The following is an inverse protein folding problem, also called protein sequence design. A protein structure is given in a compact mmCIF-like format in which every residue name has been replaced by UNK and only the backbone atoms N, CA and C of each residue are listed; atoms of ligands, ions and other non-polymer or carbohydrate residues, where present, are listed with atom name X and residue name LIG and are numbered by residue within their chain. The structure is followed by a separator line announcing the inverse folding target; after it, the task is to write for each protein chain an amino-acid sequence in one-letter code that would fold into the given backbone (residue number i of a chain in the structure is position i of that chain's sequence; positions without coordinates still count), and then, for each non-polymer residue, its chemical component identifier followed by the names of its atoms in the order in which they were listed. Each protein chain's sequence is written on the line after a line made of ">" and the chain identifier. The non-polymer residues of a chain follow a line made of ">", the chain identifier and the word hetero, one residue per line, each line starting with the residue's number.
data_IF_569313676130
#
_entry.id   IF_569313676130
#
_cell.length_a   1.000
_cell.length_b   1.000
_cell.length_c   1.000
_cell.angle_alpha   90.00
_cell.angle_beta   90.00
_cell.angle_gamma   90.00
#
_symmetry.space_group_name_H-M   'P 1'
#
loop_
_entity.id
_entity.type
_entity.pdbx_description
1 polymer ?
#
# COMPACT_ATOMS: atom_id res chain seq x y z
N UNK A 1 -13.40 4.33 70.98
CA UNK A 1 -11.80 4.05 70.58
C UNK A 1 -12.18 3.64 68.98
N UNK A 2 -12.40 4.56 67.58
CA UNK A 2 -12.60 3.80 66.52
C UNK A 2 -10.83 4.37 65.64
N UNK A 3 -10.71 3.45 65.42
CA UNK A 3 -9.66 3.67 64.24
C UNK A 3 -9.18 2.72 63.22
N UNK A 4 -9.30 3.52 62.11
CA UNK A 4 -9.48 3.65 60.73
C UNK A 4 -8.44 2.69 60.31
N UNK A 5 -8.90 1.95 58.94
CA UNK A 5 -8.39 1.62 57.53
C UNK A 5 -7.03 2.03 57.34
N UNK A 6 -5.93 0.61 56.78
CA UNK A 6 -5.75 0.76 55.61
C UNK A 6 -5.23 -0.57 54.91
N UNK A 7 -6.01 -1.05 54.45
CA UNK A 7 -5.76 -2.36 53.32
C UNK A 7 -5.10 -1.84 52.01
N UNK A 8 -3.97 -1.64 51.63
CA UNK A 8 -3.52 -1.94 50.24
C UNK A 8 -3.45 -2.64 49.03
N UNK A 9 -4.92 -1.96 48.20
CA UNK A 9 -4.80 -2.74 46.95
C UNK A 9 -3.62 -2.38 45.94
N UNK A 10 -3.42 -3.51 45.07
CA UNK A 10 -2.35 -3.50 44.22
C UNK A 10 -2.61 -2.39 43.29
N UNK A 11 -2.04 -1.26 42.68
CA UNK A 11 -2.00 -0.42 41.53
C UNK A 11 -1.93 -0.90 40.55
N UNK A 12 -3.09 -0.98 39.62
CA UNK A 12 -3.18 -1.69 37.99
C UNK A 12 -1.98 -0.15 37.54
N UNK A 13 -1.13 -0.68 36.43
CA UNK A 13 -0.95 0.22 36.11
C UNK A 13 -1.79 -0.13 34.45
N UNK A 14 -2.69 1.17 34.44
CA UNK A 14 -3.65 1.22 33.08
C UNK A 14 -2.60 2.16 32.51
N UNK A 15 -2.24 1.13 31.41
CA UNK A 15 -1.46 2.22 29.75
C UNK A 15 -2.26 2.92 29.47
N UNK A 16 -2.17 4.32 29.94
CA UNK A 16 -2.17 5.35 28.97
C UNK A 16 -1.87 6.26 28.43
N UNK A 17 -0.68 5.28 27.45
CA UNK A 17 0.03 6.20 26.69
C UNK A 17 0.32 5.73 24.72
N UNK A 18 -0.90 5.16 24.98
CA UNK A 18 -1.13 4.52 23.26
C UNK A 18 -1.98 5.86 22.52
N UNK A 19 -2.42 7.40 23.35
CA UNK A 19 -3.16 7.93 22.06
C UNK A 19 -2.91 9.14 21.33
N UNK A 20 -1.06 9.04 21.96
CA UNK A 20 0.03 10.25 21.11
C UNK A 20 0.28 9.78 20.08
N UNK A 21 0.20 8.42 19.17
CA UNK A 21 1.45 8.12 18.47
C UNK A 21 -0.12 7.89 17.45
N UNK A 22 -1.03 7.55 17.35
CA UNK A 22 -2.33 7.67 16.22
C UNK A 22 -2.73 8.77 15.35
N UNK A 23 -3.28 9.49 15.19
CA UNK A 23 -3.03 10.52 14.31
C UNK A 23 -1.47 10.94 13.63
N UNK A 24 -0.50 10.51 13.95
CA UNK A 24 1.13 10.65 13.48
C UNK A 24 1.73 9.44 12.69
N UNK A 25 0.74 8.71 12.90
CA UNK A 25 0.84 7.15 12.46
C UNK A 25 0.47 7.30 10.62
N UNK A 26 -1.14 8.31 10.28
CA UNK A 26 -1.30 8.25 8.80
C UNK A 26 -0.31 9.25 8.15
N UNK A 27 -0.11 10.50 8.85
CA UNK A 27 0.82 11.44 8.26
C UNK A 27 2.00 10.91 7.27
N UNK A 28 2.73 9.76 8.19
CA UNK A 28 3.85 8.91 7.82
C UNK A 28 3.59 8.41 6.86
N UNK A 29 2.58 7.28 6.86
CA UNK A 29 2.16 6.32 5.53
C UNK A 29 2.03 6.99 4.87
N UNK A 30 1.47 8.23 4.78
CA UNK A 30 1.11 9.70 3.49
C UNK A 30 2.72 9.95 3.12
N UNK A 31 3.54 10.32 3.94
CA UNK A 31 4.92 10.47 3.55
C UNK A 31 5.44 9.30 2.90
N UNK A 32 5.80 8.32 3.31
CA UNK A 32 5.95 7.50 2.72
C UNK A 32 5.58 6.80 1.76
N UNK A 33 4.31 6.88 1.72
CA UNK A 33 3.36 6.59 0.22
C UNK A 33 3.88 7.65 -1.06
N UNK A 34 4.62 8.93 -0.85
CA UNK A 34 4.32 9.41 -1.89
C UNK A 34 6.22 9.48 -2.15
N UNK A 35 7.07 9.08 -0.88
CA UNK A 35 8.71 8.81 -0.97
C UNK A 35 9.00 7.66 -1.78
N UNK A 36 8.36 6.63 -1.58
CA UNK A 36 7.93 5.08 -2.14
C UNK A 36 7.63 5.16 -3.64
N UNK A 37 6.63 6.20 -3.63
CA UNK A 37 6.60 6.83 -5.49
C UNK A 37 7.10 7.32 -6.14
N UNK A 38 8.08 8.18 -5.86
CA UNK A 38 8.97 8.90 -6.33
C UNK A 38 10.68 8.09 -6.32
N UNK A 39 10.33 6.92 -5.90
CA UNK A 39 11.96 6.16 -5.79
C UNK A 39 11.28 5.09 -6.96
N UNK A 40 10.13 4.61 -6.94
CA UNK A 40 9.90 3.35 -8.09
C UNK A 40 9.86 4.38 -9.07
N UNK A 41 9.08 5.66 -9.32
CA UNK A 41 9.69 6.74 -10.36
C UNK A 41 11.45 6.44 -11.17
N UNK A 42 11.82 7.11 -10.07
CA UNK A 42 13.48 6.85 -10.27
C UNK A 42 14.10 5.74 -11.04
N UNK A 43 13.34 4.45 -10.49
CA UNK A 43 13.94 3.62 -10.44
C UNK A 43 13.53 2.77 -12.20
N UNK A 44 12.60 3.32 -12.28
CA UNK A 44 11.83 2.64 -13.47
C UNK A 44 12.65 3.80 -15.19
N UNK A 45 13.51 2.66 -15.83
CA UNK A 45 13.91 3.44 -17.05
C UNK A 45 12.85 3.86 -18.00
N UNK A 46 11.72 2.92 -18.04
CA UNK A 46 10.40 3.76 -18.89
C UNK A 46 9.61 4.91 -18.38
N UNK A 47 10.26 5.15 -17.16
CA UNK A 47 9.00 5.85 -15.78
C UNK A 47 8.14 7.18 -16.55
N UNK A 48 8.60 7.73 -17.69
CA UNK A 48 7.63 8.46 -18.74
C UNK A 48 6.58 7.83 -19.72
N UNK A 49 6.47 6.68 -20.03
CA UNK A 49 6.19 5.95 -20.65
C UNK A 49 5.19 4.45 -19.99
N UNK A 50 5.52 4.29 -18.94
CA UNK A 50 4.70 2.94 -18.38
C UNK A 50 3.55 3.30 -17.13
N UNK A 51 2.77 3.23 -17.20
CA UNK A 51 1.69 3.31 -16.22
C UNK A 51 2.42 2.65 -14.97
N UNK A 52 2.30 3.36 -13.87
CA UNK A 52 2.59 2.48 -12.69
C UNK A 52 1.56 3.10 -11.55
N UNK A 53 2.01 1.27 -11.07
CA UNK A 53 0.66 1.31 -9.58
C UNK A 53 1.80 0.60 -8.32
N UNK A 54 1.42 1.11 -7.24
CA UNK A 54 1.46 0.37 -6.33
C UNK A 54 0.82 0.65 -5.19
N UNK A 55 0.78 0.06 -4.10
CA UNK A 55 -0.06 -0.28 -2.51
C UNK A 55 0.77 0.24 -1.51
N UNK A 56 1.54 1.54 -1.09
CA UNK A 56 2.31 2.15 -0.24
C UNK A 56 1.83 1.22 1.13
N UNK A 57 1.04 0.89 1.51
CA UNK A 57 0.49 0.47 2.52
C UNK A 57 0.80 -1.40 2.72
N UNK A 58 0.60 -1.88 1.90
CA UNK A 58 1.13 -3.39 1.45
C UNK A 58 2.21 -3.46 2.21
N UNK A 59 3.39 -2.93 1.25
CA UNK A 59 4.82 -2.65 1.42
C UNK A 59 5.27 -1.79 2.34
N UNK A 60 4.66 -1.48 3.38
CA UNK A 60 5.01 -0.54 4.39
C UNK A 60 4.65 -1.77 5.65
N UNK A 61 3.41 -2.27 5.41
CA UNK A 61 2.82 -3.57 6.60
C UNK A 61 4.04 -4.94 6.27
N UNK A 62 4.87 -5.25 4.78
CA UNK A 62 5.69 -6.04 4.44
C UNK A 62 7.07 -5.77 5.48
N UNK A 63 7.34 -4.61 5.64
CA UNK A 63 8.51 -4.08 6.00
C UNK A 63 8.19 -3.93 7.66
N UNK A 64 7.30 -3.54 7.81
CA UNK A 64 7.26 -4.26 9.63
C UNK A 64 7.02 -5.81 9.84
N UNK A 65 7.04 -6.40 9.20
CA UNK A 65 6.75 -7.98 9.21
C UNK A 65 8.15 -8.14 9.37
N UNK A 66 8.94 -7.57 8.33
CA UNK A 66 10.25 -7.97 8.10
C UNK A 66 11.47 -7.13 9.80
N UNK A 67 10.68 -5.86 10.33
CA UNK A 67 11.17 -5.19 11.53
C UNK A 67 10.60 -6.17 12.54
N UNK A 68 10.25 -7.23 12.90
CA UNK A 68 9.57 -7.77 13.92
C UNK A 68 10.68 -8.77 14.36
N UNK A 69 11.30 -9.40 12.81
CA UNK A 69 11.96 -10.59 12.86
C UNK A 69 13.72 -9.65 13.12
N UNK A 70 13.51 -8.61 12.47
CA UNK A 70 15.18 -8.03 12.25
C UNK A 70 15.72 -7.57 13.77
N UNK A 71 17.32 -7.95 13.77
CA UNK A 71 18.06 -6.99 15.22
C UNK A 71 19.02 -5.89 14.25
N UNK A 72 19.31 -5.45 15.38
CA UNK A 72 20.62 -4.74 15.05
C UNK A 72 20.43 -3.51 13.98
N UNK A 73 21.48 -3.51 13.16
CA UNK A 73 21.31 -2.43 11.99
C UNK A 73 20.43 -2.56 11.06
N UNK A 74 20.10 -4.06 10.94
CA UNK A 74 19.06 -4.20 9.91
C UNK A 74 17.55 -3.61 10.42
N UNK A 75 17.44 -4.07 11.89
CA UNK A 75 16.37 -3.42 12.45
C UNK A 75 16.30 -1.49 12.30
N UNK A 76 17.19 -1.13 12.32
CA UNK A 76 17.34 0.37 12.25
C UNK A 76 17.63 1.39 11.19
N UNK A 77 17.85 0.69 10.20
CA UNK A 77 17.54 0.93 8.78
C UNK A 77 15.83 0.78 8.17
N UNK A 78 15.42 -0.40 8.96
CA UNK A 78 14.06 -0.48 8.01
C UNK A 78 12.78 0.54 9.34
N UNK A 79 13.88 0.67 10.45
CA UNK A 79 12.83 2.05 11.92
C UNK A 79 12.69 2.96 11.50
N UNK A 80 14.24 3.44 10.53
CA UNK A 80 14.36 4.60 10.16
C UNK A 80 13.40 5.31 9.18
N UNK A 81 12.74 4.58 8.56
CA UNK A 81 11.93 4.94 7.66
C UNK A 81 10.24 5.01 8.08
N UNK A 82 9.96 4.46 9.18
CA UNK A 82 8.63 4.63 9.86
C UNK A 82 8.92 6.02 10.82
N UNK A 83 10.73 7.03 11.16
CA UNK A 83 10.67 7.44 11.86
C UNK A 83 11.21 8.55 11.28
N UNK A 84 11.84 8.78 10.31
CA UNK A 84 12.32 9.99 9.54
C UNK A 84 11.49 10.17 8.58
N UNK A 85 10.37 9.86 8.43
CA UNK A 85 9.40 10.09 7.75
C UNK A 85 8.47 11.11 8.75
N UNK A 86 9.17 12.15 9.76
CA UNK A 86 8.36 12.66 10.17
C UNK A 86 9.02 13.81 10.35
N UNK A 87 8.23 15.00 10.46
CA UNK A 87 8.57 16.38 10.22
C UNK A 87 9.43 16.70 11.26
N UNK A 88 10.44 17.48 11.82
CA UNK A 88 11.45 17.67 12.47
C UNK A 88 11.24 17.96 13.64
N UNK A 89 9.99 18.72 13.45
CA UNK A 89 8.95 19.41 15.14
C UNK A 89 8.66 18.26 16.08
N UNK A 90 8.14 16.93 14.84
CA UNK A 90 7.28 15.90 16.15
C UNK A 90 8.49 14.78 17.01
N UNK A 91 9.27 15.40 17.10
CA UNK A 91 10.29 14.40 18.18
C UNK A 91 9.51 14.02 19.52
N UNK A 92 9.44 12.89 19.81
CA UNK A 92 8.72 11.94 20.83
C UNK A 92 9.65 12.37 21.81
N UNK A 93 9.63 13.73 22.50
CA UNK A 93 11.00 13.58 22.98
C UNK A 93 10.41 13.62 24.64
N UNK A 94 10.86 12.14 24.81
CA UNK A 94 10.65 11.70 26.26
C UNK A 94 12.06 10.58 26.37
N UNK A 95 12.78 10.56 25.05
CA UNK A 95 14.28 10.10 25.84
C UNK A 95 14.25 8.33 24.94
N UNK A 96 12.89 8.32 25.01
CA UNK A 96 12.48 6.45 24.76
C UNK A 96 12.52 6.87 23.17
N UNK A 97 13.24 6.60 22.17
CA UNK A 97 12.96 6.28 20.95
C UNK A 97 11.34 5.25 20.44
N UNK A 98 10.97 5.58 19.17
CA UNK A 98 9.83 4.69 19.29
C UNK A 98 10.06 3.12 18.87
N UNK A 99 9.53 2.60 19.93
CA UNK A 99 9.63 1.11 19.78
C UNK A 99 9.16 0.48 18.71
N UNK A 100 10.03 -0.81 18.22
CA UNK A 100 9.64 -1.35 17.75
C UNK A 100 7.90 -1.89 17.93
N UNK A 101 7.66 -2.25 19.41
CA UNK A 101 6.10 -2.59 19.66
C UNK A 101 5.09 -1.39 19.27
N UNK A 102 5.90 -0.54 19.36
CA UNK A 102 4.64 0.61 18.89
C UNK A 102 4.11 0.88 17.68
N UNK A 103 5.32 0.61 16.59
CA UNK A 103 5.10 0.49 15.39
C UNK A 103 4.44 -0.67 15.06
N UNK A 104 4.15 -2.11 15.60
CA UNK A 104 3.61 -3.31 15.23
C UNK A 104 1.98 -2.61 15.55
N UNK A 105 2.07 -2.01 17.00
CA UNK A 105 0.48 -1.67 17.66
C UNK A 105 -0.03 -0.30 16.80
N UNK A 106 0.57 0.14 16.47
CA UNK A 106 0.07 1.18 15.12
C UNK A 106 -0.67 0.36 13.97
N UNK A 107 0.55 -0.37 13.17
CA UNK A 107 -0.09 -1.39 12.43
C UNK A 107 -1.46 -2.02 12.94
N UNK A 108 -1.47 -2.78 14.00
CA UNK A 108 -2.52 -3.56 14.35
C UNK A 108 -3.83 -2.52 14.38
N UNK A 109 -4.36 -1.74 15.11
CA UNK A 109 -4.66 -0.75 15.28
C UNK A 109 -5.47 -0.49 14.14
N UNK A 110 -4.36 -0.20 12.56
CA UNK A 110 -5.01 0.50 11.52
C UNK A 110 -5.65 -0.85 10.44
N UNK A 111 -4.96 -2.02 10.94
CA UNK A 111 -5.66 -3.39 10.21
C UNK A 111 -7.07 -3.65 10.65
N UNK A 112 -7.26 -3.75 12.15
CA UNK A 112 -7.94 -3.68 12.49
C UNK A 112 -9.38 -2.54 12.22
N UNK A 113 -8.78 -1.64 12.12
CA UNK A 113 -9.79 -0.56 11.59
C UNK A 113 -10.07 -0.35 9.71
N UNK A 114 -9.18 -0.96 9.06
CA UNK A 114 -9.24 -1.57 7.63
C UNK A 114 -10.22 -2.27 7.18
N UNK A 115 -9.99 -3.50 8.31
CA UNK A 115 -10.90 -5.14 8.20
C UNK A 115 -12.83 -4.05 8.92
N UNK A 116 -12.87 -3.35 9.65
CA UNK A 116 -14.03 -2.63 10.14
C UNK A 116 -14.61 -1.21 8.78
N UNK A 117 -13.95 -1.23 7.97
CA UNK A 117 -14.22 0.11 6.84
C UNK A 117 -14.91 -1.66 5.87
N UNK A 118 -13.78 -2.36 5.58
CA UNK A 118 -14.36 -3.33 4.66
C UNK A 118 -14.93 -4.34 4.47
N UNK A 119 -14.83 -5.05 6.04
CA UNK A 119 -15.62 -6.47 6.18
C UNK A 119 -16.86 -6.06 6.41
N UNK A 120 -17.39 -7.31 5.05
CA UNK A 120 -18.82 -7.50 5.27
C UNK A 120 -18.45 -8.73 5.93
N UNK A 121 -19.08 -9.04 7.10
CA UNK A 121 -19.73 -10.02 7.50
C UNK A 121 -20.83 -10.26 7.06
N UNK A 122 -20.66 -10.49 5.89
CA UNK A 122 -22.50 -11.17 5.06
C UNK A 122 -21.08 -12.21 4.54
N UNK A 123 -21.53 -13.67 4.62
CA UNK A 123 -21.19 -14.73 3.62
C UNK A 123 -22.36 -14.69 2.37
N UNK A 124 -22.91 -14.05 2.45
CA UNK A 124 -24.04 -13.89 1.10
C UNK A 124 -24.41 -12.55 0.59
N UNK A 125 -23.49 -12.39 -0.75
CA UNK A 125 -23.19 -11.40 -1.51
C UNK A 125 -22.93 -9.89 -0.88
N UNK A 126 -21.80 -9.46 -1.54
CA UNK A 126 -20.74 -7.80 -1.08
C UNK A 126 -22.20 -6.94 -1.09
N UNK A 127 -22.64 -6.63 -0.15
CA UNK A 127 -23.67 -5.54 0.27
C UNK A 127 -22.70 -4.08 0.70
N UNK A 128 -21.48 -4.19 0.62
CA UNK A 128 -20.96 -3.39 1.27
C UNK A 128 -19.79 -3.11 -0.42
N UNK A 129 -19.98 -2.23 -0.84
CA UNK A 129 -19.96 -2.10 -2.41
C UNK A 129 -17.74 -1.54 -2.55
N UNK A 130 -17.31 -2.26 -1.88
CA UNK A 130 -15.94 -1.90 -1.65
C UNK A 130 -15.66 -3.44 -1.19
N UNK A 131 -14.41 -3.72 -1.86
CA UNK A 131 -13.51 -5.30 -1.72
C UNK A 131 -12.03 -4.54 -1.88
N UNK A 132 -11.51 -5.12 -0.73
CA UNK A 132 -10.21 -4.90 -0.40
C UNK A 132 -9.70 -6.09 0.56
N UNK A 133 -8.41 -6.89 -1.03
CA UNK A 133 -7.87 -8.01 -0.57
C UNK A 133 -6.44 -8.20 -0.08
N UNK A 134 -5.74 -8.13 1.08
CA UNK A 134 -4.14 -7.56 1.04
C UNK A 134 -3.79 -9.12 1.33
N UNK A 135 -2.76 -9.12 0.43
CA UNK A 135 -1.94 -10.79 0.73
C UNK A 135 -0.54 -10.67 1.13
N UNK A 136 -0.66 -10.55 2.41
CA UNK A 136 1.09 -10.59 3.04
C UNK A 136 1.63 -11.56 3.51
N UNK A 137 2.68 -12.01 2.98
CA UNK A 137 3.54 -13.23 4.13
C UNK A 137 4.48 -13.40 3.43
N UNK A 138 5.69 -13.86 4.61
CA UNK A 138 7.03 -13.90 4.21
C UNK A 138 7.29 -15.24 4.66
N UNK A 139 8.16 -15.76 3.30
CA UNK A 139 8.30 -17.13 3.29
C UNK A 139 9.43 -17.69 3.40
N UNK A 140 10.20 -18.43 3.91
CA UNK A 140 11.83 -18.51 4.48
C UNK A 140 11.61 -19.96 3.63
N UNK A 141 12.86 -20.25 3.69
CA UNK A 141 13.74 -21.75 3.74
C UNK A 141 13.40 -22.27 4.99
N UNK A 142 13.62 -23.72 4.94
CA UNK A 142 13.34 -24.43 5.68
C UNK A 142 14.37 -24.46 6.82
N UNK A 143 15.58 -24.24 6.50
CA UNK A 143 16.71 -24.00 7.95
C UNK A 143 16.53 -22.36 8.51
N UNK A 144 15.06 -21.62 8.19
CA UNK A 144 14.54 -20.70 8.39
C UNK A 144 13.22 -20.35 9.35
N UNK A 145 13.03 -21.34 10.26
CA UNK A 145 11.56 -21.70 10.76
C UNK A 145 11.17 -20.51 11.60
N UNK A 146 10.50 -20.16 11.07
CA UNK A 146 9.31 -18.52 11.85
C UNK A 146 9.13 -19.11 13.36
N UNK A 147 9.71 -18.61 14.72
CA UNK A 147 9.20 -18.99 15.65
C UNK A 147 7.54 -18.96 16.00
N UNK A 148 6.83 -19.34 17.09
CA UNK A 148 5.73 -19.00 17.30
C UNK A 148 5.47 -17.71 17.93
N UNK A 149 6.27 -17.07 18.86
CA UNK A 149 5.91 -15.54 19.29
C UNK A 149 5.89 -15.03 17.87
N UNK A 150 7.12 -14.88 16.62
CA UNK A 150 6.91 -14.29 15.51
C UNK A 150 5.69 -14.58 14.70
N UNK A 151 5.56 -15.84 14.35
CA UNK A 151 3.90 -15.87 14.02
C UNK A 151 2.97 -15.50 14.95
N UNK A 152 2.70 -15.01 15.70
CA UNK A 152 1.47 -14.59 16.68
C UNK A 152 1.86 -13.12 16.52
N UNK A 153 2.88 -12.54 16.51
CA UNK A 153 2.98 -10.81 16.78
C UNK A 153 3.02 -10.78 14.69
N UNK A 154 3.52 -11.35 14.31
CA UNK A 154 2.98 -11.28 12.58
C UNK A 154 1.30 -10.90 12.42
N UNK A 155 0.55 -12.26 12.90
CA UNK A 155 -0.89 -12.43 12.57
C UNK A 155 -1.78 -11.33 13.14
N UNK A 156 -1.34 -10.68 14.67
CA UNK A 156 -1.54 -10.12 15.44
C UNK A 156 -1.87 -8.30 14.82
N UNK A 157 -0.24 -8.01 14.21
CA UNK A 157 -0.31 -6.52 14.07
C UNK A 157 -1.09 -6.25 12.59
N UNK A 158 -0.34 -7.16 11.45
CA UNK A 158 -0.54 -7.40 10.12
C UNK A 158 -1.29 -8.04 9.32
N UNK A 159 -2.44 -8.63 10.25
CA UNK A 159 -3.00 -9.66 9.53
C UNK A 159 -2.37 -10.94 8.30
N UNK A 160 -1.27 -11.14 8.88
CA UNK A 160 -0.60 -11.85 7.55
C UNK A 160 -0.17 -13.00 8.50
N UNK A 161 0.85 -14.12 7.42
CA UNK A 161 1.13 -15.18 8.06
C UNK A 161 2.63 -15.01 7.22
N UNK A 162 3.72 -16.03 8.00
CA UNK A 162 4.64 -16.78 7.50
C UNK A 162 4.75 -18.29 7.55
N UNK A 163 5.78 -18.86 6.61
CA UNK A 163 5.50 -20.12 6.23
C UNK A 163 6.61 -20.59 5.84
N UNK A 164 7.11 -21.39 5.39
CA UNK A 164 8.52 -22.34 5.33
C UNK A 164 8.18 -23.12 4.17
N UNK A 165 9.17 -23.02 3.31
CA UNK A 165 9.41 -23.86 1.97
C UNK A 165 10.78 -23.82 1.50
N UNK A 166 10.66 -25.03 1.09
CA UNK A 166 12.35 -26.17 0.15
C UNK A 166 12.52 -25.18 -0.84
N UNK A 167 13.15 -23.74 -0.69
CA UNK A 167 13.86 -23.28 -1.76
C UNK A 167 15.26 -24.22 -1.93
N UNK A 168 15.72 -24.92 -1.14
CA UNK A 168 17.04 -25.74 -1.94
C UNK A 168 16.95 -26.82 -2.69
N UNK A 169 15.62 -27.36 -2.34
CA UNK A 169 15.75 -29.03 -3.41
C UNK A 169 14.90 -28.73 -4.03
N UNK A 170 13.87 -28.08 -3.95
CA UNK A 170 12.75 -27.64 -5.37
C UNK A 170 12.46 -26.40 -5.00
N UNK A 171 13.02 -25.61 -5.92
CA UNK A 171 12.60 -23.83 -6.11
C UNK A 171 11.59 -23.70 -6.87
N UNK A 172 11.41 -24.25 -7.81
CA UNK A 172 10.30 -24.54 -8.54
C UNK A 172 8.96 -24.42 -8.44
N UNK A 173 8.49 -26.05 -7.32
CA UNK A 173 7.57 -26.45 -6.78
C UNK A 173 7.47 -25.19 -5.63
N UNK A 174 8.57 -24.31 -4.84
CA UNK A 174 7.99 -23.43 -3.51
C UNK A 174 7.42 -22.07 -4.54
N UNK A 175 8.26 -21.77 -5.72
CA UNK A 175 7.45 -20.91 -7.05
C UNK A 175 5.66 -21.56 -6.83
N UNK A 176 5.87 -22.12 -7.39
CA UNK A 176 4.16 -22.55 -7.52
C UNK A 176 3.27 -22.72 -6.27
N UNK A 177 3.72 -23.13 -4.83
CA UNK A 177 2.56 -22.97 -4.04
C UNK A 177 3.33 -21.44 -3.48
N UNK A 178 3.73 -21.18 -4.00
CA UNK A 178 4.05 -19.07 -3.35
C UNK A 178 3.11 -18.14 -4.66
N UNK A 179 2.98 -18.81 -6.06
CA UNK A 179 2.07 -18.25 -7.05
C UNK A 179 0.97 -18.62 -6.46
N UNK A 180 0.39 -19.99 -6.42
CA UNK A 180 -1.08 -20.69 -6.19
C UNK A 180 -1.60 -19.65 -4.80
N UNK A 181 -0.94 -19.87 -4.18
CA UNK A 181 -1.67 -18.95 -2.50
C UNK A 181 -1.96 -17.56 -3.00
N UNK A 182 -0.93 -17.00 -3.58
CA UNK A 182 -1.16 -15.57 -4.28
C UNK A 182 -2.40 -15.12 -5.22
N UNK A 183 -2.78 -16.32 -5.82
CA UNK A 183 -3.76 -16.63 -6.97
C UNK A 183 -4.57 -16.42 -6.09
N UNK A 184 -5.02 -17.29 -5.28
CA UNK A 184 -5.85 -17.51 -4.22
C UNK A 184 -6.39 -16.26 -3.57
N UNK A 185 -5.83 -15.92 -2.69
CA UNK A 185 -5.99 -14.49 -2.08
C UNK A 185 -6.39 -12.71 -2.82
N UNK A 186 -5.97 -13.60 -4.00
CA UNK A 186 -6.65 -12.21 -5.09
C UNK A 186 -7.34 -12.66 -5.97
N UNK A 187 -8.07 -13.77 -5.42
CA UNK A 187 -9.37 -14.46 -6.26
C UNK A 187 -9.24 -14.53 -7.62
N UNK A 188 -7.65 -15.02 -8.18
CA UNK A 188 -7.35 -15.06 -9.02
C UNK A 188 -6.97 -14.05 -10.16
N UNK A 189 -6.70 -12.79 -9.58
CA UNK A 189 -6.67 -11.32 -10.38
C UNK A 189 -5.32 -11.20 -10.37
N UNK A 190 -4.08 -11.62 -9.41
CA UNK A 190 -3.00 -12.34 -9.73
C UNK A 190 -2.33 -13.38 -9.74
N UNK A 191 -2.60 -14.01 -11.05
CA UNK A 191 -2.33 -15.49 -11.44
C UNK A 191 -0.68 -15.62 -10.88
N UNK A 192 0.12 -14.92 -11.50
CA UNK A 192 2.03 -15.47 -11.18
C UNK A 192 2.22 -14.07 -11.08
N UNK A 193 3.18 -13.99 -10.10
CA UNK A 193 3.58 -12.98 -8.75
C UNK A 193 5.03 -13.31 -9.27
N UNK A 194 5.77 -14.73 -9.14
CA UNK A 194 7.13 -14.78 -9.49
C UNK A 194 7.00 -15.49 -10.50
N UNK A 195 8.03 -14.88 -11.45
CA UNK A 195 8.02 -15.64 -13.03
C UNK A 195 9.06 -16.43 -12.70
N UNK A 196 9.16 -17.28 -13.51
CA UNK A 196 10.60 -18.27 -14.12
C UNK A 196 11.69 -17.86 -13.43
N UNK A 197 12.52 -18.59 -12.69
CA UNK A 197 14.00 -18.22 -11.75
C UNK A 197 13.89 -17.24 -11.21
N UNK A 198 12.52 -16.22 -10.63
CA UNK A 198 12.76 -15.58 -9.62
C UNK A 198 13.12 -16.20 -8.16
N UNK A 199 13.50 -17.58 -7.94
CA UNK A 199 13.52 -18.00 -6.88
C UNK A 199 15.15 -18.67 -7.28
N UNK A 200 15.81 -19.56 -6.43
CA UNK A 200 16.74 -19.85 -7.29
C UNK A 200 17.34 -21.20 -5.13
N UNK A 201 18.59 -22.02 -6.03
CA UNK A 201 18.36 -23.13 -4.32
C UNK A 201 18.70 -22.23 -3.27
N UNK A 202 19.42 -21.31 -3.69
CA UNK A 202 20.35 -20.01 -2.64
C UNK A 202 18.97 -18.93 -1.87
N UNK A 203 17.84 -18.85 -2.34
CA UNK A 203 16.83 -18.16 -1.90
C UNK A 203 16.47 -18.46 -0.36
N UNK A 204 16.63 -17.34 0.26
CA UNK A 204 16.53 -17.53 1.72
C UNK A 204 15.51 -17.09 2.55
N UNK A 205 14.56 -16.50 1.95
CA UNK A 205 13.78 -15.40 2.26
C UNK A 205 12.72 -15.05 0.89
N UNK A 206 11.80 -15.01 1.02
CA UNK A 206 10.84 -14.36 0.10
C UNK A 206 9.78 -13.73 0.75
N UNK A 207 10.05 -12.26 0.67
CA UNK A 207 8.78 -11.17 1.11
C UNK A 207 7.46 -10.81 -0.10
N UNK A 208 6.50 -11.89 0.01
CA UNK A 208 5.90 -11.79 -0.75
C UNK A 208 4.28 -10.75 -0.54
N UNK A 209 3.99 -9.82 -1.40
CA UNK A 209 3.27 -8.86 -1.27
C UNK A 209 1.96 -8.88 -2.39
N UNK A 210 0.98 -9.08 -2.49
CA UNK A 210 -0.55 -8.70 -3.31
C UNK A 210 -1.47 -8.00 -2.98
N UNK A 211 -1.78 -7.20 -4.01
CA UNK A 211 -3.27 -6.58 -3.15
C UNK A 211 -3.87 -6.65 -4.60
N UNK A 212 -5.48 -7.02 -4.39
CA UNK A 212 -6.55 -6.39 -5.34
C UNK A 212 -7.56 -5.50 -4.08
N UNK A 213 -7.98 -4.37 -5.18
CA UNK A 213 -8.78 -3.73 -4.98
C UNK A 213 -10.28 -3.32 -5.85
N UNK A 214 -11.27 -3.57 -5.72
CA UNK A 214 -12.28 -3.98 -6.27
C UNK A 214 -13.70 -2.36 -5.53
N UNK A 215 -13.64 -1.19 -5.77
CA UNK A 215 -14.83 -0.41 -5.54
C UNK A 215 -15.97 -0.46 -6.44
N UNK A 216 -16.92 -0.08 -5.83
CA UNK A 216 -18.35 0.45 -6.70
C UNK A 216 -18.16 2.33 -6.19
N UNK A 217 -18.70 2.71 -7.19
CA UNK A 217 -18.47 4.23 -7.07
C UNK A 217 -19.60 4.29 -5.73
N UNK A 218 -19.56 5.64 -4.95
CA UNK A 218 -21.05 5.82 -4.68
C UNK A 218 -22.19 6.56 -5.37
N UNK A 219 -21.80 6.89 -6.56
CA UNK A 219 -22.39 7.28 -7.61
C UNK A 219 -22.22 6.77 -8.80
N UNK A 220 -22.54 5.86 -9.54
CA UNK A 220 -21.76 5.03 -10.91
C UNK A 220 -22.08 6.30 -12.37
N UNK A 221 -21.12 5.75 -12.64
CA UNK A 221 -21.29 6.48 -14.14
C UNK A 221 -22.55 5.68 -15.43
N UNK A 222 -23.15 6.07 -15.71
CA UNK A 222 -23.82 5.62 -16.77
C UNK A 222 -23.18 4.78 -18.01
N UNK A 223 -23.07 3.25 -18.03
CA UNK A 223 -22.55 3.24 -19.73
C UNK A 223 -22.97 3.49 -20.75
N UNK A 224 -24.12 4.01 -20.74
CA UNK A 224 -24.65 5.23 -22.27
C UNK A 224 -24.04 5.92 -22.59
N UNK A 225 -23.46 6.52 -21.08
CA UNK A 225 -22.70 7.69 -21.62
C UNK A 225 -21.31 7.82 -21.98
N UNK A 226 -20.67 6.15 -21.41
CA UNK A 226 -19.60 6.26 -22.09
C UNK A 226 -19.34 6.08 -23.64
N UNK A 227 -18.68 6.93 -23.99
CA UNK A 227 -18.02 6.69 -25.30
C UNK A 227 -16.59 6.72 -25.88
N UNK A 228 -15.93 6.40 -27.30
CA UNK A 228 -14.56 6.72 -27.93
C UNK A 228 -14.28 7.56 -28.14
N UNK A 229 -13.11 8.45 -26.87
CA UNK A 229 -12.34 9.55 -27.21
C UNK A 229 -11.20 9.36 -27.02
N UNK A 230 -10.58 10.37 -27.23
CA UNK A 230 -8.76 10.02 -27.54
C UNK A 230 -8.33 10.65 -26.18
N UNK A 231 -7.76 10.04 -25.98
CA UNK A 231 -6.81 9.78 -24.97
C UNK A 231 -4.99 10.20 -25.25
N UNK A 232 -4.37 11.43 -25.03
CA UNK A 232 -3.90 12.00 -25.90
C UNK A 232 -2.11 11.35 -24.53
N UNK A 233 -1.50 10.67 -24.96
CA UNK A 233 -0.27 9.85 -24.15
C UNK A 233 0.91 10.81 -24.30
N UNK A 234 0.77 11.79 -25.38
CA UNK A 234 1.87 12.83 -25.09
C UNK A 234 1.19 13.63 -26.59
N UNK A 235 1.47 15.31 -26.32
CA UNK A 235 0.86 16.53 -27.10
C UNK A 235 0.91 15.79 -28.65
N UNK A 236 1.67 15.00 -29.29
CA UNK A 236 1.41 14.58 -30.92
C UNK A 236 0.71 12.83 -30.93
N UNK A 237 0.72 11.99 -29.86
CA UNK A 237 0.53 10.47 -29.60
C UNK A 237 -0.63 10.29 -28.72
N UNK A 238 -1.86 10.07 -29.91
CA UNK A 238 -3.27 9.79 -28.63
C UNK A 238 -3.96 8.57 -29.25
N UNK A 239 -4.57 7.97 -28.71
CA UNK A 239 -5.27 6.73 -28.57
C UNK A 239 -6.68 6.27 -28.11
N UNK A 240 -7.90 5.93 -28.85
CA UNK A 240 -8.84 6.14 -28.48
C UNK A 240 -9.04 5.14 -27.17
N UNK A 241 -9.61 5.60 -26.35
CA UNK A 241 -10.22 5.07 -25.38
C UNK A 241 -11.91 4.92 -24.88
N UNK A 242 -12.27 4.19 -23.99
CA UNK A 242 -13.38 4.12 -23.42
C UNK A 242 -13.47 5.38 -22.25
N UNK A 243 -14.17 6.47 -23.23
CA UNK A 243 -14.02 7.69 -21.94
C UNK A 243 -15.44 7.27 -21.09
N UNK A 244 -15.51 7.04 -19.91
CA UNK A 244 -17.09 7.46 -18.99
C UNK A 244 -17.23 8.79 -18.81
N UNK A 245 -18.30 8.91 -18.62
CA UNK A 245 -18.94 10.65 -18.34
C UNK A 245 -19.80 10.73 -17.32
N UNK A 246 -19.90 11.16 -16.39
CA UNK A 246 -21.15 11.80 -15.57
C UNK A 246 -20.81 13.24 -15.43
N UNK A 247 -22.25 14.01 -15.24
CA UNK A 247 -22.37 14.82 -14.49
C UNK A 247 -22.82 14.74 -12.76
N UNK A 248 -22.22 15.64 -12.09
CA UNK A 248 -22.50 14.90 -10.90
C UNK A 248 -21.90 16.25 -9.39
N UNK A 249 -22.10 15.67 -8.53
CA UNK A 249 -21.07 17.44 -7.47
C UNK A 249 -20.10 16.16 -6.53
N UNK A 250 -18.97 16.57 -6.96
CA UNK A 250 -17.03 16.04 -6.78
C UNK A 250 -16.71 17.19 -6.01
N UNK A 251 -16.24 16.66 -4.91
CA UNK A 251 -15.03 17.74 -4.68
C UNK A 251 -14.17 18.19 -5.59
N UNK A 252 -13.66 19.16 -5.94
CA UNK A 252 -12.04 19.77 -6.20
C UNK A 252 -11.64 20.86 -6.12
N UNK A 253 -10.59 20.71 -6.50
CA UNK A 253 -8.86 20.87 -5.64
C UNK A 253 -7.93 21.27 -7.47
N UNK A 254 -7.67 22.86 -6.95
CA UNK A 254 -6.60 23.31 -8.12
C UNK A 254 -5.37 23.79 -7.44
N UNK A 255 -3.92 23.63 -7.96
CA UNK A 255 -3.06 24.27 -7.43
C UNK A 255 -2.26 24.62 -7.93
N UNK A 256 -2.47 26.24 -8.28
CA UNK A 256 -1.85 27.11 -9.09
C UNK A 256 -0.45 27.17 -9.39
N UNK A 257 0.36 27.08 -8.00
CA UNK A 257 2.14 26.55 -8.36
C UNK A 257 2.58 25.79 -9.10
N UNK A 258 1.32 24.44 -9.22
CA UNK A 258 2.09 23.04 -9.63
C UNK A 258 1.31 22.97 -10.92
N UNK A 259 0.07 23.84 -11.83
CA UNK A 259 -0.33 24.00 -12.45
C UNK A 259 -0.82 22.62 -12.73
N UNK A 260 -1.95 22.16 -11.53
CA UNK A 260 -2.94 20.50 -11.35
C UNK A 260 -3.95 21.11 -11.14
N UNK A 261 -5.06 20.42 -11.14
CA UNK A 261 -6.27 19.91 -10.55
C UNK A 261 -6.76 18.89 -10.03
N UNK A 262 -7.31 18.88 -9.14
CA UNK A 262 -7.95 17.22 -8.43
C UNK A 262 -9.23 17.33 -8.64
N UNK A 263 -9.75 16.45 -8.89
CA UNK A 263 -10.87 15.48 -8.15
C UNK A 263 -11.10 14.90 -7.52
N UNK A 264 -12.07 14.57 -6.38
CA UNK A 264 -12.40 13.54 -5.80
C UNK A 264 -13.61 12.86 -5.56
N UNK A 265 -13.57 11.30 -5.83
CA UNK A 265 -14.88 10.40 -6.62
C UNK A 265 -14.73 9.44 -5.15
N UNK A 266 -15.81 9.66 -4.85
CA UNK A 266 -16.24 8.80 -3.75
C UNK A 266 -16.83 7.55 -4.08
N UNK A 267 -16.20 6.55 -3.17
CA UNK A 267 -16.76 4.64 -3.11
C UNK A 267 -17.82 4.48 -2.46
N UNK A 268 -19.02 3.66 -2.92
CA UNK A 268 -20.29 3.27 -2.23
C UNK A 268 -19.40 2.90 -0.44
N UNK A 269 -20.83 3.78 0.34
CA UNK A 269 -20.24 4.05 2.05
C UNK A 269 -19.43 4.75 2.47
N UNK A 270 -18.77 5.53 1.72
CA UNK A 270 -18.01 7.05 1.39
C UNK A 270 -17.09 6.46 2.60
N UNK A 271 -16.14 5.55 2.81
CA UNK A 271 -15.37 5.11 3.80
C UNK A 271 -13.81 5.05 2.86
N UNK A 272 -14.30 4.90 1.95
CA UNK A 272 -12.73 5.27 0.69
C UNK A 272 -13.23 5.92 -0.43
N UNK A 273 -12.31 7.40 -1.28
CA UNK A 273 -12.07 7.65 -2.79
C UNK A 273 -11.02 7.58 -3.64
N UNK A 274 -11.30 7.59 -4.59
CA UNK A 274 -10.36 7.79 -5.91
C UNK A 274 -10.03 9.63 -6.07
N UNK A 275 -8.87 9.75 -5.92
CA UNK A 275 -8.74 11.21 -5.98
C UNK A 275 -7.53 10.91 -7.36
N UNK A 276 -7.57 11.96 -8.30
CA UNK A 276 -7.35 12.12 -9.60
C UNK A 276 -6.78 13.51 -9.51
N UNK A 277 -5.36 13.67 -9.69
CA UNK A 277 -4.43 14.80 -9.83
C UNK A 277 -4.24 14.59 -11.47
N UNK A 278 -4.66 15.92 -12.37
CA UNK A 278 -4.76 15.80 -13.67
C UNK A 278 -3.80 17.49 -13.67
N UNK A 279 -2.66 17.29 -14.24
CA UNK A 279 -1.63 18.63 -14.63
C UNK A 279 -2.71 19.21 -15.99
N UNK A 280 -2.29 20.18 -15.63
CA UNK A 280 -2.69 21.07 -16.71
C UNK A 280 -2.55 21.06 -18.58
N UNK A 281 -1.29 20.56 -18.40
CA UNK A 281 -0.40 20.07 -19.37
C UNK A 281 -0.39 18.47 -19.69
N UNK A 282 -0.85 18.39 -21.41
CA UNK A 282 -0.55 16.69 -21.62
C UNK A 282 0.53 16.23 -21.40
N UNK A 283 1.61 16.80 -21.21
CA UNK A 283 2.91 16.24 -20.70
C UNK A 283 4.05 16.58 -19.26
N UNK A 284 2.52 17.46 -18.70
CA UNK A 284 2.70 18.06 -17.46
C UNK A 284 3.12 17.30 -16.22
N UNK A 285 2.91 15.61 -16.79
CA UNK A 285 2.52 14.68 -15.12
C UNK A 285 4.46 14.69 -14.60
N UNK A 286 5.48 13.97 -15.39
CA UNK A 286 6.61 14.14 -15.00
C UNK A 286 7.08 15.18 -14.14
N UNK A 287 6.89 16.57 -14.72
CA UNK A 287 7.56 17.99 -13.75
C UNK A 287 6.56 17.95 -12.80
N UNK A 288 4.80 17.88 -12.30
CA UNK A 288 4.59 17.38 -11.45
C UNK A 288 4.97 16.40 -10.07
N UNK A 289 5.05 15.50 -10.41
CA UNK A 289 5.65 14.33 -9.73
C UNK A 289 7.47 14.68 -9.28
N UNK A 290 8.11 15.17 -10.22
CA UNK A 290 9.76 15.63 -9.71
C UNK A 290 9.12 16.71 -8.31
N UNK A 291 8.54 17.61 -8.62
CA UNK A 291 8.42 18.78 -7.77
C UNK A 291 7.53 18.19 -6.29
N UNK A 292 6.46 17.63 -6.98
CA UNK A 292 5.34 16.94 -5.62
C UNK A 292 6.47 17.11 -4.21
N UNK A 293 5.90 17.55 -2.95
CA UNK A 293 6.42 16.95 -1.82
C UNK A 293 4.67 16.64 -1.31
N UNK A 294 4.88 15.69 -0.40
CA UNK A 294 4.11 15.38 0.71
C UNK A 294 2.89 16.68 1.54
N UNK A 295 3.66 17.78 1.75
CA UNK A 295 2.97 18.62 2.07
C UNK A 295 2.23 19.29 1.40
N UNK A 296 2.78 19.18 0.39
CA UNK A 296 1.83 20.06 -1.07
C UNK A 296 0.88 19.12 -1.78
N UNK A 297 1.18 17.95 -2.09
CA UNK A 297 0.08 16.79 -2.36
C UNK A 297 -1.35 16.86 -1.26
N UNK A 298 -0.89 16.60 0.55
CA UNK A 298 -2.27 16.61 1.44
C UNK A 298 -2.55 18.08 1.32
N UNK A 299 -1.87 19.11 1.28
CA UNK A 299 -2.15 20.30 1.11
C UNK A 299 -3.52 20.37 -0.12
N UNK A 300 -2.96 19.79 -1.32
CA UNK A 300 -4.22 19.70 -2.54
C UNK A 300 -5.24 19.21 -2.37
N UNK A 301 -5.13 17.70 -1.75
CA UNK A 301 -5.82 16.95 -1.32
C UNK A 301 -7.15 17.62 0.16
N UNK A 302 -6.71 18.26 0.73
CA UNK A 302 -7.59 19.17 1.81
C UNK A 302 -8.11 20.13 1.32
N UNK A 303 -7.16 21.16 0.21
CA UNK A 303 -8.07 22.08 -0.72
C UNK A 303 -9.87 21.62 -0.96
N UNK A 304 -9.64 20.53 -1.75
CA UNK A 304 -11.47 20.03 -2.03
C UNK A 304 -11.88 19.73 -0.98
N UNK A 305 -12.54 20.54 -0.11
CA UNK A 305 -13.33 20.76 0.89
C UNK A 305 -14.68 20.86 0.33
N UNK A 306 -15.35 21.19 -0.52
CA UNK A 306 -16.29 21.63 -1.26
C UNK A 306 -16.89 20.88 -2.70
N UNK A 307 -18.20 20.34 -2.17
CA UNK A 307 -18.57 19.50 -3.70
C UNK A 307 -19.22 20.57 -4.71
N UNK A 308 -18.85 20.62 -6.02
CA UNK A 308 -19.21 21.23 -6.80
C UNK A 308 -19.82 20.57 -8.16
N UNK A 309 -20.58 21.38 -8.81
CA UNK A 309 -21.19 20.53 -9.82
C UNK A 309 -19.85 20.23 -11.10
N UNK A 310 -19.79 19.16 -11.49
CA UNK A 310 -18.52 19.02 -12.69
C UNK A 310 -19.06 18.36 -13.48
N UNK A 311 -18.73 18.39 -14.95
CA UNK A 311 -18.98 17.21 -15.64
C UNK A 311 -17.58 16.70 -15.78
N UNK A 312 -17.70 15.12 -15.35
CA UNK A 312 -16.30 14.27 -15.20
C UNK A 312 -16.13 13.85 -16.42
N UNK A 313 -15.60 13.56 -16.85
CA UNK A 313 -14.87 12.47 -18.12
C UNK A 313 -13.42 11.65 -17.77
N UNK A 314 -13.40 10.09 -17.56
CA UNK A 314 -12.83 9.21 -17.02
C UNK A 314 -12.65 8.18 -17.75
N UNK A 315 -11.11 8.06 -18.54
CA UNK A 315 -11.43 6.25 -19.15
C UNK A 315 -11.07 5.49 -18.42
N UNK A 316 -11.84 4.32 -18.33
CA UNK A 316 -11.74 2.68 -18.14
C UNK A 316 -10.49 2.60 -18.51
N UNK A 317 -10.01 1.87 -16.88
CA UNK A 317 -8.37 1.25 -17.04
C UNK A 317 -8.37 0.31 -16.52
N UNK A 318 -7.54 -0.89 -16.54
CA UNK A 318 -7.14 -2.02 -15.64
C UNK A 318 -5.68 -1.44 -15.49
N UNK A 319 -5.01 -1.74 -14.85
CA UNK A 319 -3.25 -1.78 -14.68
C UNK A 319 -2.94 -2.84 -13.14
N UNK A 320 -2.01 -3.52 -13.68
CA UNK A 320 -1.42 -4.61 -13.13
C UNK A 320 0.27 -4.23 -12.78
N UNK A 321 0.52 -4.19 -12.14
CA UNK A 321 1.95 -4.10 -11.95
C UNK A 321 2.83 -4.85 -10.97
N UNK A 322 3.89 -5.27 -10.86
CA UNK A 322 4.81 -6.16 -10.41
C UNK A 322 5.64 -5.79 -10.22
N UNK A 323 6.11 -5.00 -8.81
CA UNK A 323 7.84 -4.62 -8.76
C UNK A 323 8.57 -5.25 -8.01
N UNK A 324 10.03 -5.30 -8.51
CA UNK A 324 11.11 -6.17 -7.47
C UNK A 324 10.76 -4.81 -7.09
N UNK A 325 11.05 -5.01 -5.24
CA UNK A 325 11.42 -3.71 -4.23
C UNK A 325 12.78 -3.41 -3.30
N UNK A 326 13.56 -4.37 -4.08
CA UNK A 326 14.91 -5.05 -3.15
C UNK A 326 15.44 -3.66 -3.85
N UNK A 327 15.55 -2.92 -5.38
CA UNK A 327 16.23 -2.11 -5.49
C UNK A 327 15.83 -0.76 -4.92
N UNK A 328 14.73 -0.42 -4.87
CA UNK A 328 13.63 0.66 -4.83
C UNK A 328 13.99 1.08 -2.63
N UNK A 329 13.72 -0.31 -1.82
CA UNK A 329 14.34 -0.40 -0.77
C UNK A 329 15.62 0.12 -0.20
N UNK A 330 16.27 -0.57 -1.33
CA UNK A 330 17.95 -0.21 -1.07
C UNK A 330 18.27 0.71 -1.03
N UNK A 331 17.71 1.60 -2.12
CA UNK A 331 18.21 3.07 -2.24
C UNK A 331 17.26 4.23 -1.30
N UNK A 332 16.37 3.28 -0.69
CA UNK A 332 15.93 4.19 0.67
C UNK A 332 16.38 3.90 1.91
N UNK A 333 17.46 3.56 1.58
CA UNK A 333 18.34 3.35 3.02
C UNK A 333 18.10 1.86 3.87
N UNK A 334 17.65 1.03 3.12
CA UNK A 334 17.28 -0.53 3.27
C UNK A 334 18.23 -1.52 3.35
N UNK A 335 19.90 -1.18 3.18
CA UNK A 335 20.44 -2.30 2.03
C UNK A 335 21.11 -3.53 3.01
N UNK A 336 20.83 -3.45 4.42
CA UNK A 336 21.47 -4.91 5.22
C UNK A 336 20.37 -5.84 4.58
N UNK A 337 19.36 -5.59 5.19
CA UNK A 337 17.73 -6.56 5.14
C UNK A 337 18.42 -7.35 3.64
N UNK A 338 19.04 -7.02 2.25
CA UNK A 338 18.78 -7.78 1.22
C UNK A 338 20.43 -8.29 0.95
N UNK A 339 21.75 -7.76 2.10
CA UNK A 339 22.80 -8.40 2.14
C UNK A 339 22.91 -9.33 2.72
N UNK A 340 24.23 -10.10 2.52
CA UNK A 340 24.64 -11.46 3.74
C UNK A 340 24.73 -10.49 5.20
N UNK A 341 24.65 -9.70 5.48
CA UNK A 341 24.94 -8.65 6.49
C UNK A 341 23.69 -8.87 7.65
N UNK A 342 22.42 -9.13 6.55
CA UNK A 342 20.81 -8.98 7.37
C UNK A 342 20.70 -9.75 8.51
N UNK A 343 20.45 -8.86 9.65
CA UNK A 343 20.48 -9.88 10.53
C UNK A 343 18.86 -10.06 11.12
N UNK A 344 17.98 -11.05 10.74
CA UNK A 344 17.16 -12.14 10.85
C UNK A 344 16.65 -12.93 12.19
N UNK A 345 17.60 -12.81 13.19
CA UNK A 345 17.63 -13.68 13.87
C UNK A 345 16.23 -13.69 14.94
N UNK A 346 15.47 -12.77 14.79
CA UNK A 346 13.86 -12.50 15.61
C UNK A 346 12.91 -13.31 14.60
N UNK A 347 13.80 -13.77 13.50
CA UNK A 347 12.35 -14.70 13.37
C UNK A 347 12.63 -16.28 13.28
N UNK A 348 13.78 -16.54 13.47
CA UNK A 348 14.07 -17.93 14.08
C UNK A 348 13.81 -18.63 15.47
N UNK A 349 13.07 -19.83 15.81
CA UNK A 349 13.10 -20.64 16.78
C UNK A 349 13.93 -20.67 17.09
N UNK A 350 15.42 -21.44 16.52
CA UNK A 350 16.26 -21.74 17.12
C UNK A 350 17.45 -21.15 16.25
N UNK A 351 18.78 -20.45 17.18
CA UNK A 351 19.97 -20.30 16.37
C UNK A 351 20.81 -21.45 16.44
N UNK A 352 21.27 -22.28 16.08
CA UNK A 352 22.19 -23.47 15.79
C UNK A 352 23.22 -22.59 16.73
N UNK A 353 22.85 -23.48 17.98
CA UNK A 353 23.67 -23.25 19.65
C UNK A 353 25.77 -22.99 18.78
N UNK A 354 26.63 -22.11 18.92
CA UNK A 354 27.91 -21.81 18.58
C UNK A 354 28.22 -22.75 19.43
N UNK A 355 28.57 -23.89 19.35
CA UNK A 355 29.21 -25.42 20.06
C UNK A 355 29.50 -26.57 19.13
N UNK A 356 30.45 -26.57 18.44
CA UNK A 356 31.16 -27.89 17.84
C UNK A 356 31.29 -28.05 16.74
N UNK A 357 32.68 -27.85 16.48
CA UNK A 357 33.21 -28.32 15.17
C UNK A 357 32.67 -29.10 13.87
N UNK A 358 32.12 -29.43 13.06
CA UNK A 358 31.74 -30.41 11.93
C UNK A 358 32.16 -29.78 10.44
N UNK A 359 33.09 -30.14 9.84
CA UNK A 359 33.31 -29.89 8.45
C UNK A 359 32.11 -30.23 7.76
N UNK A 360 31.17 -29.22 7.53
CA UNK A 360 30.19 -29.77 6.58
C UNK A 360 28.64 -28.92 6.40
N UNK A 361 29.41 -28.20 5.24
CA UNK A 361 28.11 -26.96 5.13
C UNK A 361 27.32 -27.56 4.01
N UNK A 362 26.28 -27.89 4.53
CA UNK A 362 25.14 -27.46 3.37
C UNK A 362 25.22 -25.82 3.28
N UNK A 363 25.00 -25.73 2.03
CA UNK A 363 24.69 -23.85 2.05
C UNK A 363 23.05 -23.31 2.85
N UNK A 364 23.27 -23.58 4.03
CA UNK A 364 21.71 -22.97 4.99
C UNK A 364 22.18 -21.63 5.12
N UNK A 365 20.69 -20.52 5.40
CA UNK A 365 21.19 -19.14 5.84
C UNK A 365 20.85 -19.29 7.07
N UNK A 366 21.75 -19.95 7.92
CA UNK A 366 21.64 -19.95 9.32
C UNK A 366 23.47 -19.52 9.48
N UNK A 367 23.61 -18.90 10.11
CA UNK A 367 24.76 -17.52 10.48
C UNK A 367 25.86 -18.10 9.57
N UNK A 368 26.53 -17.02 9.05
CA UNK A 368 27.33 -16.48 8.28
C UNK A 368 27.56 -16.47 6.89
N UNK A 369 26.89 -17.15 6.14
CA UNK A 369 27.02 -16.94 4.52
C UNK A 369 25.18 -16.77 4.27
N UNK A 370 25.20 -15.72 3.57
CA UNK A 370 23.95 -15.66 2.87
C UNK A 370 22.22 -15.46 3.21
N UNK A 371 22.26 -14.73 4.40
CA UNK A 371 21.08 -14.85 5.69
C UNK A 371 20.27 -13.58 5.63
N UNK A 372 19.87 -13.18 4.25
CA UNK A 372 18.88 -11.99 3.79
C UNK A 372 17.82 -12.48 2.89
N UNK A 373 17.08 -10.93 3.17
CA UNK A 373 15.83 -11.44 2.30
C UNK A 373 16.06 -11.32 0.76
N UNK A 374 16.23 -12.39 0.01
CA UNK A 374 16.21 -12.73 -1.08
C UNK A 374 15.74 -12.04 -2.57
N UNK A 375 14.44 -12.64 -2.27
CA UNK A 375 13.58 -11.77 -2.71
C UNK A 375 12.61 -10.80 -2.37
N UNK A 376 12.19 -9.77 -2.66
CA UNK A 376 10.59 -8.77 -2.36
C UNK A 376 10.16 -8.61 -3.48
N UNK A 377 9.17 -9.14 -4.08
CA UNK A 377 8.05 -8.74 -4.65
C UNK A 377 6.92 -8.37 -4.46
N UNK A 378 6.22 -6.72 -4.78
CA UNK A 378 5.23 -6.20 -4.78
C UNK A 378 4.49 -6.78 -6.24
N UNK A 379 3.32 -7.10 -6.01
CA UNK A 379 2.34 -6.76 -6.99
C UNK A 379 1.06 -6.03 -6.44
N UNK A 380 0.25 -5.15 -7.41
CA UNK A 380 -0.77 -4.78 -7.49
C UNK A 380 -1.90 -4.36 -8.65
N UNK A 381 -3.28 -4.98 -8.57
CA UNK A 381 -3.84 -4.69 -9.48
C UNK A 381 -4.89 -3.72 -8.90
N UNK A 382 -5.44 -2.90 -9.85
CA UNK A 382 -6.80 -2.22 -10.17
C UNK A 382 -7.37 -1.84 -11.02
N UNK A 383 -9.00 -2.07 -11.60
CA UNK A 383 -9.64 -2.34 -12.40
C UNK A 383 -10.86 -0.99 -11.93
N UNK A 384 -11.01 0.25 -13.10
CA UNK A 384 -11.55 1.10 -13.26
C UNK A 384 -13.28 0.99 -14.08
N UNK A 385 -14.22 0.83 -14.02
CA UNK A 385 -15.38 0.95 -14.91
C UNK A 385 -16.54 1.89 -14.24
N UNK A 386 -17.33 1.48 -15.03
CA UNK A 386 -19.08 2.87 -14.75
C UNK A 386 -19.70 2.25 -13.56
N UNK A 387 -19.60 1.48 -13.44
CA UNK A 387 -20.38 0.78 -12.01
C UNK A 387 -19.38 0.79 -10.46
N UNK A 388 -18.24 0.63 -10.95
CA UNK A 388 -17.40 -0.20 -10.66
C UNK A 388 -18.18 -1.68 -10.37
N UNK A 389 -17.19 -2.43 -11.02
CA UNK A 389 -17.46 -3.74 -11.14
C UNK A 389 -19.11 -4.50 -10.51
N UNK A 390 -19.93 -4.36 -11.62
CA UNK A 390 -21.62 -4.55 -11.78
C UNK A 390 -22.75 -3.86 -10.83
N UNK A 391 -23.90 -3.74 -11.77
CA UNK A 391 -24.71 -2.73 -11.67
C UNK A 391 -26.17 -2.68 -10.63
N UNK A 392 -26.52 -1.91 -10.45
CA UNK A 392 -27.94 -1.21 -10.83
C UNK A 392 -28.45 0.27 -10.97
N UNK A 393 -29.45 0.14 -11.56
CA UNK A 393 -30.15 1.20 -12.33
C UNK A 393 -30.10 2.49 -11.98
N UNK A 394 -29.83 4.08 -12.96
CA UNK A 394 -30.64 4.83 -13.13
C UNK A 394 -31.72 5.61 -12.56
N UNK A 395 -31.49 6.78 -12.25
CA UNK A 395 -32.21 7.99 -12.04
C UNK A 395 -31.81 9.39 -12.70
N UNK A 396 -32.12 9.59 -13.77
CA UNK A 396 -31.74 11.04 -14.65
C UNK A 396 -32.14 12.32 -14.09
N UNK A 397 -31.50 13.21 -13.94
CA UNK A 397 -31.50 14.86 -13.36
C UNK A 397 -31.57 15.54 -14.38
N UNK A 398 -32.87 16.19 -14.49
CA UNK A 398 -32.78 17.56 -15.69
C UNK A 398 -31.70 18.66 -15.60
N UNK A 399 -31.34 19.10 -16.46
CA UNK A 399 -30.35 20.61 -16.48
C UNK A 399 -31.07 21.72 -15.98
N UNK A 400 -30.52 22.12 -14.67
CA UNK A 400 -30.11 23.74 -14.53
C UNK A 400 -28.58 24.15 -14.82
N UNK A 401 -28.86 25.30 -15.80
CA UNK A 401 -27.71 25.89 -16.50
C UNK A 401 -26.72 26.91 -14.81
N UNK A 402 -26.37 25.95 -14.29
CA UNK A 402 -24.79 26.53 -13.24
C UNK A 402 -23.85 25.99 -13.97
N UNK A 403 -23.26 27.02 -14.47
CA UNK A 403 -21.39 26.64 -15.30
C UNK A 403 -20.91 25.58 -14.91
N UNK A 404 -20.72 24.03 -14.90
CA UNK A 404 -20.24 22.87 -14.32
C UNK A 404 -19.35 23.17 -15.16
N UNK A 405 -18.38 22.90 -13.74
CA UNK A 405 -16.67 22.70 -14.35
C UNK A 405 -16.58 21.56 -15.21
N UNK A 406 -15.73 21.44 -16.24
CA UNK A 406 -15.18 20.42 -16.82
C UNK A 406 -14.15 19.93 -16.05
N UNK A 407 -14.16 18.37 -15.87
CA UNK A 407 -13.17 18.13 -15.58
C UNK A 407 -12.66 16.17 -16.50
N UNK A 408 -11.50 16.73 -17.40
CA UNK A 408 -11.33 15.49 -18.40
C UNK A 408 -10.15 14.91 -18.14
N UNK A 409 -9.73 14.18 -17.45
CA UNK A 409 -9.08 13.03 -17.57
C UNK A 409 -8.30 12.44 -18.86
N UNK A 410 -8.19 13.03 -20.03
CA UNK A 410 -7.79 12.37 -21.27
C UNK A 410 -6.29 12.35 -21.59
N UNK A 411 -5.44 13.06 -20.63
CA UNK A 411 -3.66 12.90 -20.94
C UNK A 411 -3.13 12.05 -19.40
N UNK A 412 -2.03 11.96 -18.93
CA UNK A 412 -1.55 11.29 -17.92
C UNK A 412 -1.45 11.96 -16.63
N UNK A 413 -2.17 11.10 -15.68
CA UNK A 413 -2.72 11.93 -14.13
C UNK A 413 -2.19 10.87 -13.17
N UNK A 414 -1.74 11.75 -12.33
CA UNK A 414 -2.22 10.63 -10.95
C UNK A 414 -3.11 10.36 -10.53
N UNK A 415 -2.89 9.18 -9.87
CA UNK A 415 -4.19 8.68 -9.00
C UNK A 415 -3.92 7.95 -7.36
N UNK A 416 -4.61 8.53 -6.69
CA UNK A 416 -4.45 7.64 -5.46
C UNK A 416 -6.22 7.01 -4.94
N UNK A 417 -6.05 5.97 -4.28
CA UNK A 417 -7.06 5.57 -3.45
C UNK A 417 -6.92 5.54 -2.27
N UNK A 418 -7.97 6.21 -1.45
CA UNK A 418 -7.40 6.72 0.02
C UNK A 418 -8.90 6.21 0.84
N UNK A 419 -8.12 5.86 2.08
CA UNK A 419 -9.59 5.65 3.26
C UNK A 419 -9.93 7.28 3.44
N UNK A 420 -11.45 7.28 3.62
CA UNK A 420 -12.27 8.62 4.18
C UNK A 420 -12.35 8.34 5.55
N UNK A 421 -11.72 8.79 6.37
CA UNK A 421 -11.98 8.40 8.22
C UNK A 421 -12.50 9.85 8.42
N UNK A 422 -13.67 8.86 9.57
CA UNK A 422 -13.86 9.94 10.45
C UNK A 422 -13.52 10.38 11.81
N UNK A 423 -12.28 9.34 12.23
CA UNK A 423 -11.54 9.92 13.05
C UNK A 423 -10.18 10.03 12.79
N UNK A 424 -9.23 10.86 13.31
CA UNK A 424 -7.88 11.48 13.26
C UNK A 424 -6.59 9.66 12.84
N UNK A 425 -7.48 8.67 13.77
CA UNK A 425 -6.51 7.46 12.91
C UNK A 425 -6.95 6.79 11.09
N UNK A 426 -8.15 7.50 10.81
CA UNK A 426 -8.59 6.62 9.88
C UNK A 426 -9.07 7.40 8.78
N UNK A 427 -8.44 9.02 9.28
CA UNK A 427 -7.81 9.88 7.92
C UNK A 427 -6.84 9.78 7.05
N UNK A 428 -6.97 9.74 6.06
CA UNK A 428 -6.18 9.48 4.69
C UNK A 428 -5.05 8.44 4.53
N UNK A 429 -5.11 7.05 4.54
CA UNK A 429 -4.20 6.19 4.67
C UNK A 429 -4.39 6.07 2.94
N UNK A 430 -3.65 6.03 2.32
CA UNK A 430 -3.19 5.42 0.84
C UNK A 430 -3.31 4.22 0.62
N UNK A 431 -4.00 3.69 0.07
CA UNK A 431 -4.28 2.45 0.15
C UNK A 431 -3.30 1.68 -1.70
N UNK A 432 -3.59 2.98 -2.08
CA UNK A 432 -2.95 2.88 -3.64
C UNK A 432 -2.68 4.37 -4.33
N UNK A 433 -1.62 4.22 -4.95
CA UNK A 433 -1.11 5.17 -5.76
C UNK A 433 -0.40 4.91 -6.83
N UNK A 434 -0.94 5.65 -8.03
CA UNK A 434 -0.57 5.16 -9.13
C UNK A 434 -0.49 6.02 -10.61
N UNK A 435 0.38 6.23 -11.75
CA UNK A 435 0.04 6.92 -12.48
C UNK A 435 0.12 6.08 -13.94
N UNK A 436 -1.27 6.80 -14.72
CA UNK A 436 -1.91 6.31 -16.18
C UNK A 436 -1.49 7.29 -17.15
N UNK A 437 -0.20 6.77 -17.63
CA UNK A 437 0.27 7.45 -18.94
C UNK A 437 0.06 6.47 -20.00
N UNK A 438 -0.79 5.30 -19.98
CA UNK A 438 -1.73 4.90 -21.40
C UNK A 438 -2.41 3.71 -20.72
N UNK A 439 -3.43 3.98 -21.00
CA UNK A 439 -4.47 3.13 -21.04
C UNK A 439 -4.61 2.00 -22.31
N UNK A 440 -4.33 0.57 -21.57
CA UNK A 440 -4.74 -0.20 -22.81
C UNK A 440 -6.71 -1.12 -22.69
N UNK A 441 -7.00 -1.57 -23.77
CA UNK A 441 -8.21 -1.60 -23.71
C UNK A 441 -8.92 -2.94 -22.90
N UNK A 442 -9.74 -2.40 -22.45
CA UNK A 442 -10.42 -3.60 -21.42
C UNK A 442 -11.70 -3.65 -21.45
#
# INVERSE_FOLDING_TARGET
>A
MFERSARREPHLFTCRHSSIMEPAFGQLLFTFSVNLYKQLLSADSNANASSLLCSPLTIAAALGMTLAGARNNTAKQIRALFVEAMPSGSRLSDGRGTSDDAIHAAFASLMMSLSRVFDDNHHQAPSGGVTLRLANRLYTGLDLQPSPEYAALVNASYGASAASVDFGADPESARRVINEWVSRETASKIAELLPRGSVEASTCAALVNAVYFRGLWADQFEPELTAEEPFYETPTKSRKVKMMYKNGRFAIGRHEGLGVSLVTIPYRGLKASMVVVLPDKVDGLADFEQRVTPLELASLISSANSTTKVRLRLPRFKLSTTTDLLHTLSSMGVTDLFSPRADLSGIAATLPSSGSNSSASPAGCGRGTAGGVSVALHSAAIEVTEEGTEAAAGSASILTRRDAVEFTADHPFLFLVRTQGTTPLEADVVLFVGSVRRVDDV
#
